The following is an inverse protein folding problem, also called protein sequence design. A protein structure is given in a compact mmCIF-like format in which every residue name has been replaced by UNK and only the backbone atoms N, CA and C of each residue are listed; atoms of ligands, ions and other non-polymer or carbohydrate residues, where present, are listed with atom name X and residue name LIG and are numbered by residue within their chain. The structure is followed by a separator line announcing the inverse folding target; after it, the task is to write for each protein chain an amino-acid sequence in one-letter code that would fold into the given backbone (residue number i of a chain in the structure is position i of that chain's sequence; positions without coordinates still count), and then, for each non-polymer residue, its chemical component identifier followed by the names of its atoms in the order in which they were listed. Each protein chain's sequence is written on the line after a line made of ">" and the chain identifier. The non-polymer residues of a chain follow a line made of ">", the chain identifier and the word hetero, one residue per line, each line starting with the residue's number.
data_IF_575329821225
#
_entry.id   IF_575329821225
#
_cell.length_a   1.000
_cell.length_b   1.000
_cell.length_c   1.000
_cell.angle_alpha   90.00
_cell.angle_beta   90.00
_cell.angle_gamma   90.00
#
_symmetry.space_group_name_H-M   'P 1'
#
loop_
_entity.id
_entity.type
_entity.pdbx_description
1 polymer ?
#
# COMPACT_ATOMS: atom_id res chain seq x y z
N UNK A 1 0.63 -18.08 -14.84
CA UNK A 1 -0.08 -17.87 -13.47
C UNK A 1 -0.59 -16.52 -14.07
N UNK A 2 -1.67 -16.16 -13.83
CA UNK A 2 -2.90 -15.08 -13.34
C UNK A 2 -2.29 -14.12 -12.27
N UNK A 3 -1.77 -13.12 -12.46
CA UNK A 3 -1.59 -11.84 -11.42
C UNK A 3 -2.58 -11.25 -11.04
N UNK A 4 -3.10 -11.10 -9.33
CA UNK A 4 -4.04 -10.32 -8.86
C UNK A 4 -4.31 -9.48 -8.55
N UNK A 5 -2.69 -8.43 -9.04
CA UNK A 5 -2.23 -6.90 -8.99
C UNK A 5 -1.39 -6.45 -9.70
N UNK A 6 -1.53 -5.85 -10.14
CA UNK A 6 -1.28 -4.36 -11.23
C UNK A 6 0.49 -4.25 -11.82
N UNK A 7 0.64 -3.63 -12.61
CA UNK A 7 1.97 -3.33 -12.58
C UNK A 7 2.46 -1.80 -11.49
N UNK A 8 3.77 -2.03 -11.19
CA UNK A 8 4.26 -1.09 -10.63
C UNK A 8 4.23 0.72 -10.46
N UNK A 9 2.65 0.81 -10.07
CA UNK A 9 2.21 2.33 -9.76
C UNK A 9 3.31 3.43 -9.33
N UNK A 10 4.31 3.12 -9.16
CA UNK A 10 5.60 3.96 -8.43
C UNK A 10 6.33 4.52 -9.84
N UNK A 11 6.39 3.55 -11.01
CA UNK A 11 7.31 3.81 -12.10
C UNK A 11 6.87 5.29 -12.52
N UNK A 12 8.00 6.06 -12.41
CA UNK A 12 8.32 7.73 -13.04
C UNK A 12 7.06 8.44 -12.26
N UNK A 13 6.58 8.37 -10.93
CA UNK A 13 5.61 8.55 -9.93
C UNK A 13 6.95 10.11 -9.34
N UNK A 14 6.22 11.08 -9.20
CA UNK A 14 6.60 12.23 -8.29
C UNK A 14 7.37 11.58 -7.05
N UNK A 15 8.67 11.48 -7.11
CA UNK A 15 9.57 11.55 -5.90
C UNK A 15 10.21 13.00 -5.38
N UNK A 16 9.81 12.57 -3.70
CA UNK A 16 10.45 13.77 -2.90
C UNK A 16 11.45 12.91 -1.59
N UNK A 17 12.26 14.07 -0.86
CA UNK A 17 12.87 12.98 -0.19
C UNK A 17 13.33 14.10 0.82
N UNK A 18 13.96 13.69 2.28
CA UNK A 18 14.31 14.74 2.85
C UNK A 18 15.60 14.90 2.49
N UNK A 19 16.82 15.92 3.31
CA UNK A 19 17.84 16.57 2.83
C UNK A 19 19.02 15.47 2.13
N UNK A 20 19.67 16.13 1.07
CA UNK A 20 19.87 15.12 0.15
C UNK A 20 21.57 15.45 0.21
N UNK A 21 21.98 14.13 0.19
CA UNK A 21 23.55 14.48 0.49
C UNK A 21 24.49 15.02 0.62
N UNK A 22 24.87 15.93 0.74
CA UNK A 22 26.12 16.89 0.07
C UNK A 22 27.20 16.18 -0.82
N UNK A 23 27.01 16.67 -1.71
CA UNK A 23 28.22 16.55 -2.84
C UNK A 23 27.73 16.47 -4.43
N UNK A 24 26.49 15.40 -4.36
CA UNK A 24 26.41 15.20 -5.89
C UNK A 24 24.89 15.02 -5.74
N UNK A 25 23.88 16.08 -5.88
CA UNK A 25 22.78 16.10 -6.13
C UNK A 25 21.97 15.49 -7.09
N UNK A 26 22.48 15.10 -8.13
CA UNK A 26 21.62 15.07 -9.40
C UNK A 26 21.96 13.41 -9.37
N UNK A 27 23.05 12.60 -8.77
CA UNK A 27 23.57 11.37 -9.12
C UNK A 27 22.26 10.69 -8.05
N UNK A 28 21.58 10.88 -6.64
CA UNK A 28 21.55 10.65 -5.79
C UNK A 28 19.58 11.51 -5.35
N UNK A 29 19.14 11.72 -6.74
CA UNK A 29 17.95 12.55 -6.81
C UNK A 29 16.81 11.67 -6.31
N UNK A 30 15.53 11.81 -5.53
CA UNK A 30 14.69 10.76 -4.71
C UNK A 30 13.77 10.20 -5.93
N UNK A 31 13.83 10.48 -7.36
CA UNK A 31 13.08 9.93 -8.43
C UNK A 31 13.85 8.48 -8.94
N UNK A 32 14.67 8.42 -8.14
CA UNK A 32 16.22 7.10 -8.64
C UNK A 32 15.58 5.57 -8.13
N UNK A 33 14.72 6.35 -6.86
CA UNK A 33 13.91 4.72 -6.53
C UNK A 33 13.00 4.56 -7.22
N UNK A 34 12.22 4.97 -8.36
CA UNK A 34 10.53 5.26 -8.90
C UNK A 34 11.55 4.80 -10.36
N UNK A 35 12.74 4.76 -10.76
CA UNK A 35 12.70 4.49 -12.12
C UNK A 35 13.14 3.22 -12.72
N UNK A 36 12.79 2.29 -12.21
CA UNK A 36 12.94 0.81 -12.37
C UNK A 36 14.92 0.77 -12.81
N UNK A 37 15.51 1.18 -12.25
CA UNK A 37 17.05 1.11 -12.43
C UNK A 37 18.14 0.84 -11.09
N UNK A 38 17.81 -0.44 -10.99
CA UNK A 38 18.34 -0.29 -9.57
C UNK A 38 19.47 -0.23 -9.09
N UNK A 39 20.55 -0.01 -10.09
CA UNK A 39 21.81 0.60 -10.27
C UNK A 39 21.97 2.08 -9.81
N UNK A 40 20.88 2.68 -9.90
CA UNK A 40 21.08 4.00 -9.24
C UNK A 40 20.03 3.69 -8.32
N UNK A 41 20.17 4.73 -7.13
CA UNK A 41 19.56 4.79 -5.58
C UNK A 41 19.75 5.93 -5.20
N UNK A 42 18.68 6.53 -4.26
CA UNK A 42 18.65 7.48 -3.59
C UNK A 42 19.80 7.57 -2.76
N UNK A 43 19.72 8.88 -2.35
CA UNK A 43 20.76 9.19 -0.63
C UNK A 43 20.55 10.27 -0.28
N UNK A 44 19.84 10.19 1.10
CA UNK A 44 19.30 11.77 2.17
C UNK A 44 20.72 11.53 2.82
N UNK A 45 20.94 12.83 3.72
CA UNK A 45 22.03 13.25 4.52
C UNK A 45 22.06 12.03 5.38
N UNK A 46 23.05 12.40 6.18
CA UNK A 46 23.67 11.11 7.42
C UNK A 46 22.35 11.23 8.56
N UNK A 47 21.81 10.80 9.53
CA UNK A 47 21.53 10.74 10.53
C UNK A 47 21.94 10.07 11.70
N UNK A 48 21.59 10.01 12.67
CA UNK A 48 21.94 9.38 14.01
C UNK A 48 22.62 10.15 15.26
N UNK A 49 23.55 9.32 16.02
CA UNK A 49 24.31 9.99 17.32
C UNK A 49 24.93 11.38 16.90
N UNK A 50 25.52 11.27 15.70
CA UNK A 50 27.02 12.21 15.46
C UNK A 50 25.97 13.13 14.56
N UNK A 51 24.81 13.01 13.89
CA UNK A 51 23.90 14.03 12.95
C UNK A 51 23.21 15.02 13.46
N UNK A 52 23.08 16.06 13.38
CA UNK A 52 22.30 16.84 13.17
C UNK A 52 20.81 16.55 13.23
N UNK A 53 20.27 15.94 12.10
CA UNK A 53 18.89 15.00 11.98
C UNK A 53 19.15 13.43 12.36
N UNK A 54 18.23 13.34 13.41
CA UNK A 54 17.23 12.24 13.92
C UNK A 54 16.59 11.21 12.78
N UNK A 55 15.99 11.97 11.91
CA UNK A 55 15.18 11.23 10.97
C UNK A 55 15.32 11.49 9.76
N UNK A 56 15.10 10.93 8.54
CA UNK A 56 15.16 10.85 7.30
C UNK A 56 14.02 10.06 6.66
N UNK A 57 13.33 10.70 5.73
CA UNK A 57 11.70 10.34 4.83
C UNK A 57 12.30 10.11 3.50
N UNK A 58 11.68 9.71 2.77
CA UNK A 58 11.71 9.71 1.36
C UNK A 58 9.76 9.40 0.95
N UNK A 59 9.63 10.02 -0.02
CA UNK A 59 7.73 9.90 -0.59
C UNK A 59 7.61 9.63 -1.92
N UNK A 60 6.70 9.04 -2.03
CA UNK A 60 6.23 9.20 -3.93
C UNK A 60 4.63 9.74 -4.28
N UNK A 61 4.80 10.53 -4.81
CA UNK A 61 3.23 11.04 -5.43
C UNK A 61 3.02 10.04 -6.60
N UNK A 62 1.83 9.43 -6.30
CA UNK A 62 1.14 8.44 -6.81
C UNK A 62 0.15 9.03 -8.40
N UNK A 63 -0.24 10.44 -7.67
CA UNK A 63 -0.48 11.42 -8.88
C UNK A 63 -2.26 10.60 -9.02
N UNK A 64 -2.44 9.99 -7.86
CA UNK A 64 -4.32 9.84 -7.65
C UNK A 64 -4.56 8.93 -6.22
N UNK A 65 -5.64 8.60 -5.75
CA UNK A 65 -5.78 7.83 -4.69
C UNK A 65 -5.73 6.10 -5.32
N UNK A 66 -4.96 5.45 -4.94
CA UNK A 66 -5.35 4.10 -5.74
C UNK A 66 -5.09 2.92 -4.48
N UNK A 67 -5.80 1.82 -4.40
CA UNK A 67 -6.17 0.49 -3.66
C UNK A 67 -4.91 -0.41 -3.88
N UNK A 68 -3.82 0.29 -2.55
CA UNK A 68 -2.78 -0.06 -2.28
C UNK A 68 -2.90 -1.41 -2.02
N UNK A 69 -2.09 -2.23 -2.30
CA UNK A 69 -1.99 -3.85 -2.03
C UNK A 69 -0.58 -4.29 -1.51
N UNK A 70 0.87 -3.78 -1.96
CA UNK A 70 2.38 -3.99 -1.76
C UNK A 70 2.77 -2.92 -1.74
N UNK A 71 3.86 -2.77 -0.92
CA UNK A 71 4.89 -2.37 -0.92
C UNK A 71 6.09 -2.84 -0.95
N UNK A 72 7.30 -2.68 -1.84
CA UNK A 72 8.56 -3.71 -2.23
C UNK A 72 9.76 -2.15 -1.99
N UNK A 73 10.63 -2.67 -1.41
CA UNK A 73 11.75 -1.79 -1.40
C UNK A 73 13.06 -2.80 -1.42
N UNK A 74 13.88 -2.22 -2.71
CA UNK A 74 15.26 -2.52 -2.45
C UNK A 74 15.89 -1.35 -2.18
N UNK A 75 16.72 -1.75 -1.06
CA UNK A 75 18.13 -1.02 -0.33
C UNK A 75 19.27 -1.24 -0.81
N UNK A 76 20.27 -0.53 -0.86
CA UNK A 76 21.53 -0.67 -1.44
C UNK A 76 22.39 -1.35 -0.53
N UNK A 77 22.76 -2.69 -1.73
CA UNK A 77 23.99 -3.25 -1.26
C UNK A 77 24.74 -3.58 -1.39
N UNK A 78 26.49 -2.90 -0.54
CA UNK A 78 27.68 -2.85 -1.09
C UNK A 78 28.66 -3.64 -0.49
N UNK A 79 28.89 -4.64 -2.16
CA UNK A 79 29.76 -5.86 -1.91
C UNK A 79 30.45 -6.18 -0.31
N UNK A 80 30.15 -7.02 0.49
CA UNK A 80 30.77 -7.32 1.50
C UNK A 80 30.50 -6.66 2.83
N UNK A 81 29.33 -5.85 2.54
CA UNK A 81 28.40 -5.10 3.51
C UNK A 81 27.22 -5.53 3.78
N UNK A 82 26.32 -6.38 3.59
CA UNK A 82 25.19 -6.62 4.00
C UNK A 82 24.37 -6.45 5.27
N UNK A 83 25.32 -6.95 6.42
CA UNK A 83 24.88 -6.25 7.51
C UNK A 83 24.79 -5.23 8.01
N UNK A 84 25.79 -4.42 7.86
CA UNK A 84 25.61 -2.94 7.95
C UNK A 84 24.85 -2.34 6.95
N UNK A 85 24.37 -2.43 5.92
CA UNK A 85 23.68 -2.11 5.31
C UNK A 85 22.27 -2.72 5.73
N UNK A 86 21.91 -3.79 6.27
CA UNK A 86 20.31 -4.23 6.72
C UNK A 86 20.66 -3.32 8.33
N UNK A 87 21.50 -2.94 9.12
CA UNK A 87 21.41 -2.42 10.28
C UNK A 87 21.46 -0.40 9.73
N UNK A 88 21.92 0.00 8.76
CA UNK A 88 21.17 1.22 8.20
C UNK A 88 19.91 1.04 8.05
N UNK A 89 18.76 0.43 7.11
CA UNK A 89 17.84 -0.07 7.05
C UNK A 89 16.98 -0.39 8.16
N UNK A 90 17.33 -0.75 9.22
CA UNK A 90 16.89 -1.45 10.67
C UNK A 90 15.85 -0.08 11.10
N UNK A 91 14.66 -0.72 11.80
CA UNK A 91 14.01 0.37 12.28
C UNK A 91 12.69 1.31 10.90
N UNK A 92 13.32 1.30 10.13
CA UNK A 92 12.12 2.29 9.10
C UNK A 92 10.94 1.53 9.75
N UNK A 93 9.89 2.34 8.50
CA UNK A 93 8.49 2.46 9.26
C UNK A 93 8.34 2.98 7.62
N UNK A 94 7.08 2.10 6.83
CA UNK A 94 5.70 2.26 5.51
C UNK A 94 5.00 3.40 5.83
N UNK A 95 4.07 4.18 5.58
CA UNK A 95 2.84 4.55 5.74
C UNK A 95 2.56 5.20 3.92
N UNK A 96 1.10 5.30 4.08
CA UNK A 96 0.24 4.98 3.49
C UNK A 96 -0.49 6.11 3.45
N UNK A 97 -0.53 7.65 2.71
CA UNK A 97 -1.08 8.95 2.81
C UNK A 97 -2.25 9.43 1.91
N UNK A 98 -3.51 10.04 2.23
CA UNK A 98 -4.06 10.89 1.08
C UNK A 98 -3.43 12.78 1.00
N UNK A 99 -2.26 12.57 1.88
CA UNK A 99 -1.75 13.99 1.76
C UNK A 99 -0.48 14.61 1.74
N UNK A 100 0.25 13.33 1.82
CA UNK A 100 1.66 13.06 1.60
C UNK A 100 2.44 13.38 2.89
N UNK A 101 1.42 13.88 4.11
CA UNK A 101 2.23 14.05 5.30
C UNK A 101 1.58 12.76 5.99
N UNK A 102 2.82 13.10 7.40
CA UNK A 102 2.70 11.91 8.17
C UNK A 102 1.35 11.49 9.30
N UNK A 103 0.81 12.74 9.60
CA UNK A 103 -0.06 13.09 10.31
C UNK A 103 -1.47 12.46 9.38
N UNK A 104 -2.63 11.28 9.78
CA UNK A 104 -3.57 10.72 9.33
C UNK A 104 -3.31 9.90 8.59
N UNK A 105 -1.97 9.79 8.28
CA UNK A 105 -1.75 8.39 7.58
C UNK A 105 -1.87 6.86 8.08
N UNK A 106 -1.81 6.25 7.47
CA UNK A 106 -1.93 4.77 7.85
C UNK A 106 -0.84 4.14 8.21
N UNK A 107 -0.56 3.73 8.99
CA UNK A 107 0.88 3.00 8.92
C UNK A 107 0.86 1.32 8.39
N UNK A 108 1.14 1.09 7.35
CA UNK A 108 1.58 -0.25 6.92
C UNK A 108 2.53 -1.15 7.79
N UNK A 109 3.55 -0.80 7.99
CA UNK A 109 5.01 -1.48 8.27
C UNK A 109 5.83 -0.64 9.40
N UNK A 110 6.14 -1.50 10.58
CA UNK A 110 6.95 -0.86 11.46
C UNK A 110 8.24 -1.99 11.59
N UNK A 111 9.39 -1.77 11.07
CA UNK A 111 10.47 -2.73 11.46
C UNK A 111 10.50 -3.40 12.97
N UNK A 112 10.59 -4.15 12.97
CA UNK A 112 10.95 -5.33 14.66
C UNK A 112 12.59 -4.75 14.64
N UNK A 113 12.70 -5.88 15.82
CA UNK A 113 14.18 -5.46 16.24
C UNK A 113 15.34 -6.52 15.73
N UNK A 114 15.19 -7.38 14.74
CA UNK A 114 15.39 -7.76 13.60
C UNK A 114 15.68 -7.51 12.84
N UNK A 115 17.15 -7.32 11.86
CA UNK A 115 17.53 -7.17 10.82
C UNK A 115 16.91 -7.23 9.37
N UNK A 116 16.05 -6.10 9.22
CA UNK A 116 15.37 -6.51 7.42
C UNK A 116 15.85 -7.14 6.32
N UNK A 117 16.19 -8.19 5.60
CA UNK A 117 16.33 -8.13 4.46
C UNK A 117 16.51 -6.99 2.99
N UNK A 118 17.63 -6.72 2.76
CA UNK A 118 18.03 -5.58 1.91
C UNK A 118 16.43 -5.89 0.41
N UNK A 119 16.55 -6.83 0.52
CA UNK A 119 14.68 -7.21 -0.51
C UNK A 119 13.89 -6.89 -0.05
N UNK A 120 12.81 -5.57 0.67
CA UNK A 120 11.83 -6.45 1.91
C UNK A 120 10.72 -6.29 0.60
N UNK A 121 9.26 -7.05 0.95
CA UNK A 121 7.94 -6.83 0.50
C UNK A 121 7.31 -6.97 1.79
N UNK A 122 6.24 -5.93 2.34
CA UNK A 122 5.81 -6.21 2.69
C UNK A 122 3.74 -5.63 2.20
N UNK A 123 2.89 -6.37 2.56
CA UNK A 123 1.45 -6.34 2.26
C UNK A 123 0.83 -4.97 3.09
N UNK A 124 -0.02 -3.93 2.25
CA UNK A 124 -0.21 -2.70 2.80
C UNK A 124 -1.55 -3.05 1.83
N UNK A 125 -2.75 -3.35 2.70
CA UNK A 125 -4.28 -3.44 2.00
C UNK A 125 -4.68 -1.48 2.24
N UNK A 126 -4.58 -0.65 2.35
CA UNK A 126 -5.35 0.30 2.35
C UNK A 126 -5.27 1.51 1.08
N UNK A 127 -6.26 2.14 1.36
CA UNK A 127 -6.47 3.47 0.05
C UNK A 127 -5.57 4.73 0.28
N UNK A 128 -4.87 4.92 -0.87
CA UNK A 128 -3.97 6.12 -0.19
C UNK A 128 -3.24 6.96 -1.93
N UNK A 129 -2.68 8.06 -1.80
CA UNK A 129 -2.31 8.39 -2.91
C UNK A 129 -0.17 8.60 -2.84
N UNK A 130 0.39 8.56 -1.60
CA UNK A 130 1.29 8.98 -1.35
C UNK A 130 1.51 7.24 -0.46
N UNK A 131 3.19 6.95 -0.93
CA UNK A 131 4.10 6.19 0.09
C UNK A 131 5.00 6.94 0.51
N UNK A 132 5.16 6.73 1.90
CA UNK A 132 5.85 7.02 3.00
C UNK A 132 7.16 6.43 3.55
N UNK A 133 8.42 6.47 3.17
CA UNK A 133 9.17 5.61 3.86
C UNK A 133 9.86 7.12 4.81
N UNK A 134 9.90 6.06 6.17
CA UNK A 134 10.38 6.68 7.29
C UNK A 134 11.74 6.18 7.77
N UNK A 135 13.16 6.46 8.52
CA UNK A 135 14.07 6.24 9.82
C UNK A 135 14.78 7.31 10.41
N UNK A 136 14.47 6.31 11.55
CA UNK A 136 14.92 7.26 12.50
C UNK A 136 15.74 6.79 13.42
N UNK A 137 16.74 7.50 13.94
CA UNK A 137 17.80 7.37 15.26
C UNK A 137 18.00 8.38 16.59
N UNK A 138 17.19 8.59 17.31
CA UNK A 138 17.18 9.83 17.83
C UNK A 138 17.85 9.53 19.32
N UNK A 139 18.05 10.45 20.16
CA UNK A 139 19.34 10.53 21.14
C UNK A 139 18.16 9.71 22.23
N UNK A 140 19.34 9.07 23.29
CA UNK A 140 19.19 8.65 24.40
C UNK A 140 17.88 7.55 24.58
N UNK A 141 17.75 6.96 22.94
CA UNK A 141 16.98 5.19 22.46
C UNK A 141 18.10 4.25 22.70
N UNK A 142 17.62 3.31 23.11
CA UNK A 142 18.29 2.21 23.31
C UNK A 142 17.86 1.44 22.23
N UNK A 143 18.85 0.75 20.90
CA UNK A 143 19.00 0.56 19.51
C UNK A 143 18.82 -1.16 20.21
N UNK A 144 18.32 -2.10 19.15
CA UNK A 144 18.91 -3.39 19.46
C UNK A 144 19.96 -3.53 18.19
N UNK A 145 20.67 -4.81 18.60
CA UNK A 145 22.01 -5.52 18.17
C UNK A 145 22.10 -4.79 16.65
N UNK A 146 22.92 -4.55 15.90
CA UNK A 146 23.38 -4.66 14.65
C UNK A 146 22.57 -3.58 14.04
N UNK A 147 21.57 -2.51 14.86
CA UNK A 147 21.53 -1.70 13.73
C UNK A 147 22.50 -0.34 14.11
N UNK A 148 22.63 0.30 12.67
CA UNK A 148 23.58 1.60 12.67
C UNK A 148 23.28 2.19 12.89
N UNK A 149 23.91 3.53 13.82
CA UNK A 149 23.78 4.45 15.25
C UNK A 149 24.51 5.87 14.08
N UNK A 150 25.57 5.83 13.50
CA UNK A 150 26.40 6.71 13.13
C UNK A 150 26.68 5.72 11.62
N UNK A 151 26.62 7.35 10.70
CA UNK A 151 27.13 6.85 9.39
C UNK A 151 26.35 5.89 8.52
N UNK A 152 24.98 6.47 9.30
CA UNK A 152 23.53 6.02 8.19
C UNK A 152 23.04 6.82 7.37
N UNK A 153 22.94 6.21 6.21
CA UNK A 153 23.01 6.93 5.22
C UNK A 153 21.63 6.22 4.61
N UNK A 154 20.45 6.76 4.12
CA UNK A 154 19.14 5.74 3.76
C UNK A 154 19.18 5.95 2.17
N UNK A 155 19.42 5.01 1.62
CA UNK A 155 20.12 4.40 0.13
C UNK A 155 18.71 3.80 -0.47
N UNK A 156 17.83 4.15 -0.59
CA UNK A 156 16.12 3.35 -1.49
C UNK A 156 17.09 3.37 -3.04
N UNK A 157 17.16 2.10 -3.77
CA UNK A 157 17.49 1.80 -5.38
C UNK A 157 16.08 1.36 -5.66
N UNK A 158 14.88 1.21 -5.46
CA UNK A 158 13.74 0.86 -6.05
C UNK A 158 12.80 1.25 -4.72
N UNK A 159 11.34 1.44 -4.92
CA UNK A 159 10.48 1.13 -4.12
C UNK A 159 9.17 0.79 -5.23
N UNK A 160 8.92 -0.28 -5.10
CA UNK A 160 7.63 -0.63 -6.03
C UNK A 160 6.14 -0.86 -5.41
N UNK A 161 5.18 -0.13 -5.91
CA UNK A 161 3.95 -0.07 -5.07
C UNK A 161 3.05 -0.60 -5.76
N UNK A 162 1.88 -1.81 -5.64
CA UNK A 162 1.36 -2.21 -6.40
C UNK A 162 0.16 -2.14 -5.80
N UNK A 163 -1.31 -2.30 -6.55
CA UNK A 163 -2.88 -2.36 -6.32
C UNK A 163 -3.27 -3.21 -6.37
N UNK A 164 -4.29 -3.83 -6.11
CA UNK A 164 -5.41 -5.01 -5.93
C UNK A 164 -6.18 -4.71 -7.28
N UNK A 165 -5.99 -6.15 -8.36
CA UNK A 165 -7.20 -5.78 -9.43
C UNK A 165 -8.26 -5.59 -8.96
N UNK A 166 -8.78 -5.02 -9.82
CA UNK A 166 -10.36 -4.84 -9.90
C UNK A 166 -10.92 -5.60 -9.76
N UNK A 167 -12.16 -5.83 -8.68
CA UNK A 167 -12.80 -7.32 -8.90
C UNK A 167 -12.01 -8.42 -7.70
N UNK A 168 -11.19 -7.82 -7.16
CA UNK A 168 -10.65 -8.55 -5.84
C UNK A 168 -9.90 -7.63 -4.96
N UNK A 169 -10.04 -8.43 -3.82
CA UNK A 169 -10.36 -7.76 -2.29
C UNK A 169 -9.32 -9.03 -1.41
N UNK A 170 -8.94 -8.28 -0.13
CA UNK A 170 -8.86 -9.02 0.98
C UNK A 170 -6.65 -9.45 1.31
N UNK A 171 -6.50 -10.33 1.82
CA UNK A 171 -5.46 -10.39 2.13
C UNK A 171 -4.61 -10.70 0.73
N UNK A 172 -3.25 -10.63 0.19
CA UNK A 172 -3.28 -10.70 -0.92
C UNK A 172 -3.70 -10.62 -2.18
N UNK A 173 -4.76 -10.14 -2.18
CA UNK A 173 -6.11 -9.62 -3.32
C UNK A 173 -6.39 -10.72 -3.44
N UNK A 174 -6.67 -11.96 -2.46
CA UNK A 174 -6.53 -13.44 -3.24
C UNK A 174 -7.97 -13.88 -2.94
N UNK A 175 -8.93 -12.98 -2.75
CA UNK A 175 -10.43 -13.05 -2.98
C UNK A 175 -11.12 -12.33 -3.90
N UNK A 176 -12.20 -13.02 -4.90
CA UNK A 176 -12.78 -12.29 -5.63
C UNK A 176 -14.07 -11.84 -4.92
N UNK A 177 -14.35 -10.33 -5.81
CA UNK A 177 -15.90 -10.03 -5.33
C UNK A 177 -17.03 -10.86 -5.79
N UNK A 178 -18.12 -10.86 -5.56
CA UNK A 178 -19.30 -11.77 -5.84
C UNK A 178 -19.42 -11.33 -7.60
N UNK A 179 -19.19 -9.97 -7.74
CA UNK A 179 -20.03 -9.89 -9.28
C UNK A 179 -21.17 -9.09 -8.89
N UNK A 180 -21.67 -9.13 -8.19
CA UNK A 180 -23.39 -9.07 -7.54
C UNK A 180 -23.27 -7.38 -6.86
N UNK A 181 -22.36 -6.67 -6.81
CA UNK A 181 -22.48 -5.24 -6.54
C UNK A 181 -23.46 -4.44 -7.42
N UNK A 182 -24.34 -3.87 -6.92
CA UNK A 182 -24.70 -2.80 -7.95
C UNK A 182 -23.86 -2.10 -8.54
N UNK A 183 -24.70 -2.06 -10.09
CA UNK A 183 -24.14 -1.46 -11.38
C UNK A 183 -22.85 -1.88 -11.40
N UNK A 184 -22.87 -3.19 -11.18
CA UNK A 184 -21.34 -3.31 -11.53
C UNK A 184 -19.97 -3.25 -11.03
N UNK A 185 -20.55 -2.29 -9.66
CA UNK A 185 -19.26 -1.74 -9.69
C UNK A 185 -18.60 -2.67 -8.65
N UNK A 186 -16.96 -2.39 -8.79
CA UNK A 186 -16.35 -2.94 -8.02
C UNK A 186 -16.33 -3.18 -6.19
N UNK A 187 -16.31 -4.37 -5.98
CA UNK A 187 -16.81 -4.63 -4.18
C UNK A 187 -15.35 -3.87 -3.32
N UNK A 188 -15.55 -3.16 -2.24
CA UNK A 188 -14.51 -2.39 -1.63
C UNK A 188 -12.73 -3.56 -1.16
N UNK A 189 -11.76 -3.23 -2.39
CA UNK A 189 -10.87 -4.25 -2.32
C UNK A 189 -10.27 -4.57 -0.81
N UNK A 190 -10.56 -3.82 0.33
CA UNK A 190 -9.98 -4.01 1.84
C UNK A 190 -11.12 -5.49 2.18
N UNK A 191 -12.46 -4.87 2.10
CA UNK A 191 -13.21 -5.63 2.89
C UNK A 191 -14.19 -6.22 2.17
N UNK A 192 -14.28 -6.11 0.30
CA UNK A 192 -15.20 -7.46 -0.42
C UNK A 192 -16.72 -6.97 -0.40
N UNK A 193 -16.46 -5.75 0.61
CA UNK A 193 -18.13 -5.04 0.70
C UNK A 193 -18.65 -4.64 -0.51
N UNK A 194 -19.85 -4.43 -0.78
CA UNK A 194 -20.26 -3.74 -2.11
C UNK A 194 -21.39 -2.66 -1.29
N UNK A 195 -20.01 -1.33 -1.58
CA UNK A 195 -20.53 -0.08 -0.95
C UNK A 195 -21.83 0.33 -1.38
N UNK A 196 -22.11 0.31 -2.15
CA UNK A 196 -23.89 0.68 -2.93
C UNK A 196 -24.62 0.06 -3.05
N UNK A 197 -24.48 -0.92 -2.12
CA UNK A 197 -25.43 -2.33 -1.95
C UNK A 197 -25.56 -3.22 -3.10
N UNK A 198 -26.20 -4.26 -2.78
CA UNK A 198 -26.58 -5.25 -4.26
C UNK A 198 -27.50 -4.80 -5.04
N UNK A 199 -27.11 -5.66 -6.68
CA UNK A 199 -28.48 -6.34 -7.42
C UNK A 199 -29.28 -6.08 -7.35
N UNK A 200 -30.79 -6.40 -7.88
CA UNK A 200 -31.97 -7.43 -7.73
C UNK A 200 -31.54 -8.79 -7.32
N UNK A 201 -32.25 -9.39 -6.25
CA UNK A 201 -32.01 -10.79 -5.64
C UNK A 201 -30.69 -11.00 -5.22
N UNK A 202 -30.00 -10.32 -4.43
CA UNK A 202 -28.76 -10.43 -4.53
C UNK A 202 -28.86 -9.62 -2.73
N UNK A 203 -28.20 -10.25 -1.75
CA UNK A 203 -28.16 -9.70 -0.71
C UNK A 203 -26.99 -9.92 0.24
N UNK A 204 -26.57 -9.34 1.68
CA UNK A 204 -25.39 -9.75 2.39
C UNK A 204 -24.43 -8.32 1.88
N UNK A 205 -23.84 -8.00 2.85
CA UNK A 205 -22.56 -7.12 2.97
C UNK A 205 -21.54 -7.37 1.69
N UNK A 206 -21.35 -8.51 1.20
CA UNK A 206 -20.50 -8.63 0.18
C UNK A 206 -21.77 -9.14 -1.22
N UNK A 207 -22.72 -9.21 -1.68
CA UNK A 207 -23.52 -9.76 -2.25
C UNK A 207 -23.56 -11.21 -2.77
N UNK A 208 -22.99 -11.60 -1.66
CA UNK A 208 -22.92 -13.73 -1.90
C UNK A 208 -24.26 -13.87 -2.10
N UNK A 209 -24.82 -13.66 -1.22
CA UNK A 209 -26.27 -14.27 -0.82
C UNK A 209 -27.29 -14.14 -2.34
N UNK A 210 -27.45 -14.87 -3.03
CA UNK A 210 -28.89 -15.23 -4.18
C UNK A 210 -30.24 -15.68 -2.81
N UNK A 211 -30.95 -14.43 -3.11
CA UNK A 211 -32.23 -14.55 -2.79
C UNK A 211 -32.91 -15.53 -4.07
N UNK A 212 -32.78 -16.62 -3.77
CA UNK A 212 -33.37 -17.90 -4.57
C UNK A 212 -34.99 -17.28 -4.61
N UNK A 213 -35.32 -16.59 -5.89
CA UNK A 213 -36.38 -16.24 -6.35
C UNK A 213 -36.69 -17.95 -6.48
N UNK A 214 -37.59 -18.46 -5.88
CA UNK A 214 -38.86 -19.59 -5.89
C UNK A 214 -39.57 -18.33 -6.65
N UNK A 215 -39.21 -18.86 -8.06
CA UNK A 215 -40.25 -18.86 -9.51
C UNK A 215 -41.49 -19.31 -8.56
N UNK A 216 -42.45 -18.45 -8.57
CA UNK A 216 -43.77 -18.65 -8.04
C UNK A 216 -44.63 -18.73 -9.87
N UNK A 217 -44.04 -19.58 -10.72
CA UNK A 217 -44.82 -19.63 -11.77
C UNK A 217 -46.10 -19.00 -11.08
N UNK A 218 -46.58 -18.15 -12.04
CA UNK A 218 -47.57 -17.41 -12.05
C UNK A 218 -48.48 -18.24 -13.06
N UNK A 219 -49.01 -19.89 -12.91
CA UNK A 219 -50.15 -20.48 -12.87
C UNK A 219 -50.95 -20.23 -13.08
N UNK A 220 -51.35 -19.38 -11.86
CA UNK A 220 -53.16 -18.91 -11.40
C UNK A 220 -52.82 -17.44 -10.88
N UNK A 221 -52.86 -16.29 -11.93
CA UNK A 221 -52.93 -15.03 -11.50
C UNK A 221 -54.62 -15.23 -11.44
N UNK A 222 -54.95 -15.25 -10.23
CA UNK A 222 -56.58 -15.12 -9.70
C UNK A 222 -56.23 -13.57 -8.98
N UNK A 223 -56.55 -12.64 -9.64
CA UNK A 223 -57.34 -11.21 -9.02
C UNK A 223 -57.94 -11.40 -7.93
N UNK A 224 -57.79 -11.00 -6.79
CA UNK A 224 -58.78 -11.15 -5.48
C UNK A 224 -59.59 -9.97 -5.75
N UNK A 225 -60.94 -10.41 -5.98
CA UNK A 225 -62.01 -9.80 -5.45
C UNK A 225 -62.24 -8.25 -6.32
N UNK A 226 -63.33 -7.92 -6.55
CA UNK A 226 -64.13 -6.41 -7.60
C UNK A 226 -65.45 -7.38 -6.74
N UNK A 227 -65.65 -6.45 -5.26
CA UNK A 227 -66.84 -6.81 -4.69
C UNK A 227 -67.59 -5.60 -5.28
N UNK A 228 -68.97 -5.97 -5.55
CA UNK A 228 -69.96 -5.04 -6.35
C UNK A 228 -71.15 -5.68 -5.47
N UNK A 229 -71.72 -4.66 -4.79
CA UNK A 229 -72.77 -5.10 -3.83
C UNK A 229 -72.67 -3.39 -3.69
N UNK A 230 -74.45 -2.91 -4.34
CA UNK A 230 -74.81 -1.85 -3.69
C UNK A 230 -75.82 -1.67 -4.83
N UNK A 231 -77.53 -1.87 -4.38
CA UNK A 231 -78.37 -1.01 -4.19
C UNK A 231 -79.10 -1.13 -6.31
#
# INVERSE_FOLDING_TARGET
>A
MTYFYTDDLSFKAVASQSKIALGQPIAYAASNAVDRDIATCTRADEIGMNALDKTTWWKVDLNGTFNIFSINILFKNYENYDNRQRGRLAGFSLFVSNTGAIQGSTLCYKDGPQLPPLNFTTECITSGRYVLFYNERFDGVSYPTGYELTNLFTELCEVIVKECREGWYGDSCGRQCSGHCRDGVACNHVTGRCDRGCDAGWTGATCEKGSEFKRFDCVDCVDPEVHAENI
#
